data_IF_055276200589
#
_entry.id   IF_055276200589
#
_cell.length_a   1.000
_cell.length_b   1.000
_cell.length_c   1.000
_cell.angle_alpha   90.00
_cell.angle_beta   90.00
_cell.angle_gamma   90.00
#
_symmetry.space_group_name_H-M   'P 1'
#
loop_
_entity.id
_entity.type
_entity.pdbx_description
1 polymer ?
#
# COMPACT_ATOMS: atom_id res chain seq x y z
N UNK A 1 20.18 73.93 14.01
CA UNK A 1 21.63 72.50 13.10
C UNK A 1 21.33 71.41 13.88
N UNK A 2 20.50 70.35 12.60
CA UNK A 2 20.32 68.93 13.31
C UNK A 2 21.31 68.48 12.54
N UNK A 3 22.42 67.64 12.87
CA UNK A 3 23.36 66.76 12.52
C UNK A 3 22.44 65.61 12.22
N UNK A 4 22.26 65.15 11.01
CA UNK A 4 21.57 63.64 11.07
C UNK A 4 22.95 62.58 10.94
N UNK A 5 22.57 61.58 11.68
CA UNK A 5 23.67 60.61 12.12
C UNK A 5 23.29 59.78 11.01
N UNK A 6 23.92 59.35 9.96
CA UNK A 6 23.81 58.38 9.13
C UNK A 6 24.24 57.05 9.55
N UNK A 7 23.53 55.54 10.17
CA UNK A 7 24.56 54.79 10.61
C UNK A 7 25.25 54.02 9.27
N UNK A 8 26.30 53.21 9.26
CA UNK A 8 26.63 52.55 8.21
C UNK A 8 26.32 51.24 7.86
N UNK A 9 25.58 50.61 7.22
CA UNK A 9 25.06 49.31 7.11
C UNK A 9 26.67 48.26 7.51
N UNK A 10 27.05 47.47 8.50
CA UNK A 10 27.75 46.43 8.57
C UNK A 10 26.97 45.46 7.92
N UNK A 11 28.17 45.28 6.78
CA UNK A 11 27.57 43.82 5.60
C UNK A 11 28.46 42.77 6.44
N UNK A 12 27.68 41.57 6.27
CA UNK A 12 28.11 40.89 6.30
C UNK A 12 29.53 39.99 5.32
N UNK A 13 30.57 39.37 6.29
CA UNK A 13 31.70 38.96 5.96
C UNK A 13 31.55 38.00 4.74
N UNK A 14 32.58 38.10 3.94
CA UNK A 14 33.02 36.95 2.88
C UNK A 14 32.85 35.21 3.36
N UNK A 15 33.06 35.62 4.40
CA UNK A 15 33.47 34.22 5.06
C UNK A 15 32.52 33.59 5.91
N UNK A 16 31.72 34.42 6.25
CA UNK A 16 30.11 34.21 7.35
C UNK A 16 29.31 33.47 6.10
N UNK A 17 29.20 33.92 5.07
CA UNK A 17 28.54 33.54 3.27
C UNK A 17 28.83 31.74 3.40
N UNK A 18 30.56 31.88 3.20
CA UNK A 18 30.82 30.78 2.22
C UNK A 18 30.87 29.78 3.58
N UNK A 19 30.55 29.49 4.96
CA UNK A 19 30.59 28.78 5.88
C UNK A 19 29.03 28.24 6.25
N UNK A 20 28.01 29.36 5.93
CA UNK A 20 26.87 28.98 5.80
C UNK A 20 26.39 28.28 4.54
N UNK A 21 27.08 28.42 3.08
CA UNK A 21 26.46 27.42 1.92
C UNK A 21 27.57 26.14 2.22
N UNK A 22 28.60 25.95 2.97
CA UNK A 22 29.13 24.73 3.36
C UNK A 22 28.35 24.05 4.48
N UNK A 23 27.85 24.57 5.29
CA UNK A 23 26.38 23.86 6.26
C UNK A 23 25.67 23.27 5.59
N UNK A 24 24.86 24.41 4.57
CA UNK A 24 23.80 24.11 3.92
C UNK A 24 23.96 22.86 2.71
N UNK A 25 25.37 22.91 1.61
CA UNK A 25 25.40 21.97 1.77
C UNK A 25 25.36 20.06 2.01
N UNK A 26 26.20 20.02 3.56
CA UNK A 26 26.21 19.19 3.92
C UNK A 26 24.87 18.40 4.28
N UNK A 27 24.11 19.62 5.66
CA UNK A 27 22.33 19.25 5.65
C UNK A 27 21.71 18.25 4.49
N UNK A 28 21.78 19.42 3.35
CA UNK A 28 21.12 18.96 1.96
C UNK A 28 21.69 17.51 1.79
N UNK A 29 22.63 16.90 2.31
CA UNK A 29 23.19 15.55 1.44
C UNK A 29 22.60 14.48 2.57
N UNK A 30 22.50 15.12 3.95
CA UNK A 30 21.76 13.96 4.76
C UNK A 30 20.69 13.78 4.74
N UNK A 31 19.85 14.32 4.28
CA UNK A 31 18.49 14.39 3.70
C UNK A 31 18.20 13.86 3.39
N UNK A 32 19.00 13.83 1.99
CA UNK A 32 18.59 13.09 0.92
C UNK A 32 18.95 11.74 0.86
N UNK A 33 19.30 10.97 1.66
CA UNK A 33 19.67 9.46 2.20
C UNK A 33 18.67 9.63 3.10
N UNK A 34 17.57 9.99 3.62
CA UNK A 34 17.16 9.83 5.01
C UNK A 34 15.25 9.10 4.00
N UNK A 35 15.62 10.20 3.10
CA UNK A 35 13.79 9.91 2.50
C UNK A 35 13.33 9.13 1.68
N UNK A 36 14.26 7.78 1.13
CA UNK A 36 13.83 6.88 0.69
C UNK A 36 13.18 5.87 0.98
N UNK A 37 13.38 5.28 2.14
CA UNK A 37 12.89 4.91 3.16
C UNK A 37 11.29 4.86 3.67
N UNK A 38 11.44 5.89 4.36
CA UNK A 38 9.94 6.60 4.83
C UNK A 38 8.41 6.06 3.70
N UNK A 39 8.74 6.79 2.25
CA UNK A 39 7.76 6.51 0.92
C UNK A 39 7.39 5.17 1.33
N UNK A 40 8.34 3.92 1.27
CA UNK A 40 8.17 2.56 1.29
C UNK A 40 6.96 1.89 2.57
N UNK A 41 7.81 2.68 3.81
CA UNK A 41 6.69 2.00 4.99
C UNK A 41 5.30 2.49 4.76
N UNK A 42 5.15 4.12 4.43
CA UNK A 42 3.97 4.47 4.12
C UNK A 42 2.72 3.97 3.75
N UNK A 43 3.35 3.37 1.89
CA UNK A 43 2.38 2.54 1.28
C UNK A 43 2.41 1.39 1.78
N UNK A 44 3.21 0.52 2.12
CA UNK A 44 3.34 -0.81 3.36
C UNK A 44 2.21 -0.77 4.04
N UNK A 45 2.10 0.34 4.96
CA UNK A 45 1.11 0.68 6.49
C UNK A 45 -0.39 1.39 5.26
N UNK A 46 -0.45 1.66 4.26
CA UNK A 46 -1.64 1.89 3.71
C UNK A 46 -2.50 0.85 3.02
N UNK A 47 -1.35 -0.24 2.55
CA UNK A 47 -1.71 -1.38 2.01
C UNK A 47 -2.09 -2.35 3.31
N UNK A 48 -1.76 -2.66 3.94
CA UNK A 48 -2.06 -3.25 5.70
C UNK A 48 -3.34 -2.91 5.72
N UNK A 49 -3.69 -1.36 6.06
CA UNK A 49 -4.70 -1.22 6.03
C UNK A 49 -6.22 -0.98 5.00
N UNK A 50 -5.77 -1.42 3.83
CA UNK A 50 -6.78 -1.74 2.70
C UNK A 50 -7.02 -2.96 2.77
N UNK A 51 -6.03 -4.11 3.58
CA UNK A 51 -6.30 -5.61 4.06
C UNK A 51 -7.29 -5.55 5.09
N UNK A 52 -7.04 -5.01 5.97
CA UNK A 52 -7.63 -4.79 7.49
C UNK A 52 -9.51 -4.21 6.96
N UNK A 53 -9.58 -3.47 6.51
CA UNK A 53 -10.61 -3.13 5.90
C UNK A 53 -11.36 -3.62 4.73
N UNK A 54 -11.04 -4.60 3.89
CA UNK A 54 -11.66 -5.89 3.22
C UNK A 54 -11.93 -7.09 4.48
N UNK A 55 -10.88 -7.27 5.18
CA UNK A 55 -10.79 -8.55 6.26
C UNK A 55 -12.17 -8.11 7.36
N UNK A 56 -12.94 -6.90 7.53
CA UNK A 56 -13.78 -6.37 8.36
C UNK A 56 -15.06 -6.04 7.18
N UNK A 57 -14.73 -6.21 6.14
CA UNK A 57 -16.23 -6.51 5.44
C UNK A 57 -16.26 -7.93 5.10
N UNK A 58 -15.57 -8.73 5.00
CA UNK A 58 -15.80 -10.20 4.86
C UNK A 58 -16.83 -10.36 6.34
N UNK A 59 -16.07 -10.30 7.53
CA UNK A 59 -16.38 -10.39 8.33
C UNK A 59 -17.60 -9.91 8.92
N UNK A 60 -17.95 -8.67 8.46
CA UNK A 60 -19.15 -8.26 8.22
C UNK A 60 -20.69 -9.21 7.39
N UNK A 61 -20.01 -10.10 6.63
CA UNK A 61 -20.70 -10.13 5.62
C UNK A 61 -21.30 -11.92 6.30
N UNK A 62 -19.86 -12.44 7.49
CA UNK A 62 -20.31 -13.62 7.59
C UNK A 62 -21.30 -13.43 8.73
N UNK A 63 -21.43 -12.13 9.42
CA UNK A 63 -21.65 -11.80 11.00
C UNK A 63 -23.62 -11.78 10.32
N UNK A 64 -23.67 -11.21 9.20
CA UNK A 64 -25.33 -10.69 8.45
C UNK A 64 -25.26 -12.02 8.00
N UNK A 65 -24.90 -13.25 7.19
CA UNK A 65 -25.47 -14.30 6.21
C UNK A 65 -25.01 -15.83 7.15
N UNK A 66 -24.21 -15.35 8.19
CA UNK A 66 -24.00 -16.72 9.10
C UNK A 66 -22.62 -17.39 8.48
N UNK A 67 -22.23 -17.04 7.07
CA UNK A 67 -20.75 -17.65 6.01
C UNK A 67 -20.63 -15.98 5.34
N UNK A 68 -19.35 -16.88 4.81
CA UNK A 68 -19.07 -16.01 3.85
C UNK A 68 -19.54 -16.34 2.57
N UNK A 69 -19.07 -15.38 1.54
CA UNK A 69 -19.83 -15.51 0.13
C UNK A 69 -19.63 -16.83 -0.38
N UNK A 70 -20.44 -17.58 -0.66
CA UNK A 70 -20.12 -18.90 -1.81
C UNK A 70 -20.01 -18.45 -2.88
N UNK A 71 -18.65 -18.57 -3.46
CA UNK A 71 -18.20 -18.43 -4.84
C UNK A 71 -17.12 -19.91 -4.89
N UNK A 72 -16.98 -20.01 -6.30
CA UNK A 72 -16.21 -21.53 -6.93
C UNK A 72 -14.97 -21.07 -6.03
N UNK A 73 -13.74 -22.46 -5.75
CA UNK A 73 -12.47 -22.14 -5.25
C UNK A 73 -11.81 -21.35 -6.39
N UNK A 74 -11.08 -20.52 -5.98
CA UNK A 74 -10.59 -19.65 -7.10
C UNK A 74 -9.70 -18.06 -6.18
N UNK A 75 -9.10 -17.92 -7.42
CA UNK A 75 -8.52 -16.45 -6.78
C UNK A 75 -9.85 -15.43 -7.52
N UNK A 76 -9.62 -14.00 -7.14
CA UNK A 76 -10.84 -13.36 -7.34
C UNK A 76 -9.91 -11.82 -6.79
N UNK A 77 -10.63 -10.78 -7.67
CA UNK A 77 -9.89 -9.20 -7.48
C UNK A 77 -11.00 -8.95 -6.01
N UNK A 78 -10.26 -8.02 -5.83
CA UNK A 78 -10.81 -7.21 -4.02
C UNK A 78 -10.40 -5.82 -5.09
N UNK A 79 -11.94 -5.10 -5.52
CA UNK A 79 -11.95 -4.09 -6.57
C UNK A 79 -11.78 -3.77 -7.74
N UNK A 80 -12.16 -3.16 -8.09
CA UNK A 80 -12.78 -2.42 -9.69
C UNK A 80 -11.79 -2.17 -10.73
N UNK A 81 -10.82 -1.58 -9.69
CA UNK A 81 -9.68 -0.49 -11.02
C UNK A 81 -8.30 -0.72 -11.08
N UNK A 82 -7.85 -1.85 -11.02
CA UNK A 82 -6.65 -2.16 -11.18
C UNK A 82 -6.74 -1.64 -13.03
N UNK A 83 -4.97 -1.30 -12.97
CA UNK A 83 -4.88 -0.91 -14.39
C UNK A 83 -4.84 -1.55 -15.38
N UNK A 84 -4.70 -3.27 -15.20
CA UNK A 84 -4.38 -3.93 -15.97
C UNK A 84 -5.38 -4.67 -16.13
N UNK A 85 -6.83 -4.28 -15.28
CA UNK A 85 -8.16 -5.44 -15.13
C UNK A 85 -7.42 -6.33 -14.68
N UNK A 86 -6.59 -6.94 -14.21
CA UNK A 86 -5.85 -8.00 -13.24
C UNK A 86 -5.33 -7.44 -12.25
N UNK A 87 -5.31 -8.62 -11.04
CA UNK A 87 -4.80 -8.60 -9.70
C UNK A 87 -3.61 -9.60 -9.72
N UNK A 88 -2.97 -10.19 -8.81
CA UNK A 88 -2.02 -10.78 -8.14
C UNK A 88 -0.89 -10.73 -8.95
N UNK A 89 -0.69 -11.57 -9.87
CA UNK A 89 0.68 -11.40 -10.69
C UNK A 89 -0.06 -10.97 -12.15
N UNK A 90 0.03 -9.80 -12.20
CA UNK A 90 -0.62 -9.40 -13.70
C UNK A 90 -0.04 -9.96 -14.86
N UNK A 91 1.40 -10.65 -14.67
CA UNK A 91 2.12 -11.02 -16.04
C UNK A 91 1.44 -12.59 -16.63
N UNK A 92 1.23 -12.91 -15.60
CA UNK A 92 -0.02 -14.31 -15.64
C UNK A 92 -0.58 -14.08 -16.08
N UNK A 93 -1.07 -15.43 -17.20
CA UNK A 93 -2.43 -15.56 -17.83
C UNK A 93 -3.09 -16.23 -16.85
N UNK A 94 -3.06 -16.96 -16.05
CA UNK A 94 -3.77 -17.60 -15.10
C UNK A 94 -4.11 -16.40 -13.76
N UNK A 95 -3.71 -15.25 -13.66
CA UNK A 95 -4.26 -13.78 -13.07
C UNK A 95 -5.71 -13.94 -12.98
N UNK A 96 -6.11 -13.73 -11.48
CA UNK A 96 -8.11 -13.34 -11.37
C UNK A 96 -7.96 -12.01 -12.51
N UNK A 97 -8.83 -11.57 -13.01
CA UNK A 97 -9.69 -10.71 -13.23
C UNK A 97 -10.68 -10.00 -12.90
N UNK A 98 -10.80 -8.81 -12.71
CA UNK A 98 -11.65 -7.98 -12.39
C UNK A 98 -13.24 -8.46 -12.79
N UNK A 99 -13.06 -9.01 -14.15
CA UNK A 99 -14.01 -9.21 -14.69
C UNK A 99 -14.66 -10.59 -14.06
N UNK A 100 -13.79 -11.99 -14.04
CA UNK A 100 -13.98 -12.94 -13.09
C UNK A 100 -14.82 -12.77 -11.60
N UNK A 101 -14.71 -11.52 -11.36
CA UNK A 101 -14.72 -11.19 -9.76
C UNK A 101 -16.06 -10.62 -9.18
N UNK A 102 -16.77 -10.14 -10.19
CA UNK A 102 -18.00 -9.46 -10.23
C UNK A 102 -18.99 -10.06 -9.50
N UNK A 103 -18.91 -11.36 -9.66
CA UNK A 103 -20.04 -12.24 -8.51
C UNK A 103 -19.45 -12.28 -7.14
N UNK A 104 -18.04 -12.14 -6.54
CA UNK A 104 -18.10 -11.73 -5.24
C UNK A 104 -17.95 -10.32 -5.00
N UNK A 105 -17.81 -9.53 -5.84
CA UNK A 105 -17.85 -7.99 -5.40
C UNK A 105 -19.51 -7.73 -5.27
N UNK A 106 -20.38 -7.95 -6.20
CA UNK A 106 -21.76 -7.65 -6.15
C UNK A 106 -22.28 -8.43 -4.48
N UNK A 107 -21.57 -9.56 -3.89
CA UNK A 107 -22.12 -10.02 -2.80
C UNK A 107 -21.64 -9.31 -1.71
N UNK A 108 -20.46 -8.98 -1.76
CA UNK A 108 -19.56 -7.77 -0.34
C UNK A 108 -20.64 -6.26 -0.75
N UNK A 109 -20.67 -5.82 -2.08
CA UNK A 109 -21.87 -4.78 -1.92
C UNK A 109 -23.13 -4.91 -1.28
N UNK A 110 -23.55 -6.15 -0.99
CA UNK A 110 -25.02 -6.56 0.19
C UNK A 110 -24.02 -5.92 1.23
N UNK A 111 -23.07 -5.99 1.87
CA UNK A 111 -22.98 -5.51 3.38
C UNK A 111 -22.44 -4.23 3.34
N UNK A 112 -21.14 -4.05 2.60
CA UNK A 112 -20.92 -2.55 2.32
C UNK A 112 -21.04 -2.13 1.27
N UNK A 113 -22.31 -1.25 1.13
CA UNK A 113 -22.47 -0.17 -0.70
C UNK A 113 -21.25 0.42 -0.66
N UNK A 114 -20.44 1.04 -0.28
CA UNK A 114 -19.02 1.36 -0.25
C UNK A 114 -17.97 0.64 -0.14
N UNK A 115 -17.29 0.00 -1.09
CA UNK A 115 -16.08 -0.94 -1.79
C UNK A 115 -15.16 -0.32 -0.54
N UNK A 116 -13.85 -1.03 0.02
CA UNK A 116 -12.75 -0.51 -0.14
C UNK A 116 -11.94 0.22 -0.88
N UNK A 117 -11.46 1.58 -1.17
CA UNK A 117 -10.63 1.87 -1.92
C UNK A 117 -9.49 0.63 -2.23
N UNK A 118 -9.05 0.60 -3.33
CA UNK A 118 -7.83 -0.09 -3.12
C UNK A 118 -6.81 0.49 -3.88
N UNK A 119 -5.55 0.60 -3.61
CA UNK A 119 -4.06 0.69 -4.19
C UNK A 119 -4.21 0.08 -5.86
N UNK A 120 -4.53 0.32 -6.67
CA UNK A 120 -4.94 0.37 -7.95
C UNK A 120 -3.15 0.00 -8.64
N UNK A 121 -2.58 0.69 -8.40
CA UNK A 121 -0.89 0.54 -8.49
C UNK A 121 -0.22 -0.56 -8.51
N UNK A 122 0.00 -1.13 -9.43
CA UNK A 122 1.01 -2.49 -9.35
C UNK A 122 2.21 -1.78 -8.79
N UNK A 123 2.86 -3.17 -8.09
CA UNK A 123 4.24 -2.97 -7.52
C UNK A 123 4.91 -4.19 -8.48
N UNK A 124 6.08 -3.52 -9.65
CA UNK A 124 6.11 -4.35 -10.51
C UNK A 124 5.32 -5.15 -11.29
N UNK A 125 5.07 -6.59 -10.97
CA UNK A 125 3.79 -7.11 -12.27
C UNK A 125 2.93 -7.34 -11.21
N UNK A 126 2.69 -7.09 -10.00
CA UNK A 126 1.88 -7.76 -9.11
C UNK A 126 1.14 -6.83 -8.82
N UNK A 127 -0.70 -6.74 -8.63
CA UNK A 127 -1.48 -5.73 -8.23
C UNK A 127 -2.05 -6.28 -7.36
N UNK A 128 -2.64 -5.93 -6.45
CA UNK A 128 -3.52 -5.98 -4.62
C UNK A 128 -4.33 -4.94 -4.42
N UNK A 129 -5.56 -5.33 -3.66
CA UNK A 129 -5.43 -6.71 -2.79
C UNK A 129 -6.63 -7.62 -3.70
N UNK A 130 -6.12 -9.14 -3.02
CA UNK A 130 -7.04 -9.89 -3.64
C UNK A 130 -7.30 -11.20 -2.85
N UNK A 131 -8.32 -11.85 -3.24
CA UNK A 131 -9.00 -13.31 -2.33
C UNK A 131 -8.46 -14.49 -3.28
N UNK A 132 -7.89 -15.18 -2.32
CA UNK A 132 -7.99 -16.65 -2.42
C UNK A 132 -8.92 -17.69 -2.18
N UNK A 133 -10.14 -18.03 -2.39
CA UNK A 133 -11.58 -19.44 -1.93
C UNK A 133 -10.56 -20.40 -2.01
N UNK A 134 -10.14 -21.07 -0.68
CA UNK A 134 -10.48 -22.51 -0.52
C UNK A 134 -11.78 -23.17 -0.05
N UNK A 135 -11.44 -24.34 0.10
CA UNK A 135 -12.76 -25.18 0.07
C UNK A 135 -12.67 -25.08 2.16
N UNK A 136 -12.15 -24.75 2.90
CA UNK A 136 -12.17 -24.29 4.25
C UNK A 136 -11.41 -23.14 4.77
N UNK A 137 -11.05 -22.50 3.55
CA UNK A 137 -10.36 -20.96 3.77
C UNK A 137 -10.81 -19.75 3.04
N UNK A 138 -10.56 -18.62 3.09
CA UNK A 138 -10.31 -17.32 2.61
C UNK A 138 -9.26 -16.76 2.91
N UNK A 139 -8.73 -16.65 2.08
CA UNK A 139 -7.06 -16.13 2.24
C UNK A 139 -6.94 -14.49 1.61
N UNK A 140 -6.71 -13.34 2.11
CA UNK A 140 -6.68 -12.47 1.89
C UNK A 140 -5.25 -11.61 1.37
N UNK A 141 -4.90 -11.46 0.08
CA UNK A 141 -3.49 -11.16 -0.29
C UNK A 141 -2.90 -10.13 -0.92
N UNK A 142 -2.40 -9.23 -0.15
CA UNK A 142 -1.81 -7.94 -0.47
C UNK A 142 -0.35 -8.29 -0.59
N UNK A 143 0.03 -7.19 -1.65
CA UNK A 143 1.80 -7.63 -1.81
C UNK A 143 2.93 -6.21 -1.28
N UNK A 144 3.49 -5.95 -0.49
CA UNK A 144 3.99 -5.64 -0.02
C UNK A 144 5.48 -5.55 -0.36
N UNK A 145 5.93 -4.04 -0.10
CA UNK A 145 7.57 -3.63 -0.35
C UNK A 145 8.19 -3.82 0.67
N UNK A 146 8.77 -5.69 0.49
CA UNK A 146 9.77 -5.78 2.06
C UNK A 146 10.48 -7.12 1.82
N UNK A 147 11.52 -7.44 2.39
CA UNK A 147 12.35 -8.67 2.46
C UNK A 147 11.67 -9.64 3.38
N UNK A 148 10.93 -10.45 2.92
CA UNK A 148 10.10 -11.74 3.82
C UNK A 148 9.87 -11.00 5.37
N UNK A 149 9.10 -9.72 5.19
CA UNK A 149 8.58 -9.37 6.47
C UNK A 149 6.80 -8.97 6.58
N UNK A 150 5.76 -9.28 6.69
CA UNK A 150 4.65 -8.42 7.01
C UNK A 150 4.53 -7.38 7.72
N UNK A 151 3.85 -6.41 7.53
CA UNK A 151 3.42 -5.67 8.73
C UNK A 151 1.86 -6.36 9.70
N UNK A 152 1.83 -5.95 11.05
CA UNK A 152 0.91 -6.16 11.56
C UNK A 152 0.52 -7.14 11.84
N UNK A 153 -0.49 -7.95 11.57
CA UNK A 153 -1.07 -9.16 11.72
C UNK A 153 -0.85 -10.14 10.91
N UNK A 154 -0.91 -9.84 9.57
CA UNK A 154 -0.21 -10.19 8.43
C UNK A 154 0.80 -11.44 8.86
N UNK A 155 0.43 -12.91 7.96
CA UNK A 155 1.53 -13.81 7.94
C UNK A 155 1.75 -14.00 6.77
N UNK A 156 2.95 -14.21 6.41
CA UNK A 156 3.71 -14.02 4.81
C UNK A 156 3.60 -15.55 4.50
N UNK A 157 2.77 -15.33 2.89
CA UNK A 157 2.43 -16.27 2.19
C UNK A 157 4.11 -17.10 1.55
N UNK A 158 4.45 -15.99 1.14
CA UNK A 158 5.20 -16.60 -0.13
C UNK A 158 6.20 -14.60 -0.36
N UNK A 159 7.87 -14.86 -0.61
CA UNK A 159 8.63 -14.04 -1.27
C UNK A 159 8.56 -13.93 -2.70
N UNK A 160 8.54 -13.04 -3.25
CA UNK A 160 8.61 -12.94 -4.47
C UNK A 160 10.00 -12.40 -5.17
N UNK A 161 10.17 -12.84 -6.42
CA UNK A 161 11.69 -12.10 -6.68
C UNK A 161 10.81 -10.62 -7.18
N UNK A 162 12.22 -9.79 -6.49
CA UNK A 162 12.02 -7.98 -6.66
C UNK A 162 12.10 -7.49 -5.24
N UNK A 163 12.83 -7.87 -4.36
CA UNK A 163 12.07 -7.31 -2.79
C UNK A 163 11.03 -7.26 -2.26
N UNK A 164 10.01 -8.27 -3.11
CA UNK A 164 8.16 -8.07 -2.71
C UNK A 164 8.01 -9.20 -2.06
N UNK A 165 6.88 -8.92 -0.72
CA UNK A 165 6.82 -10.24 0.51
C UNK A 165 4.94 -9.79 -0.26
N UNK A 166 4.78 -10.97 -0.30
CA UNK A 166 2.91 -11.25 -0.34
C UNK A 166 2.53 -12.19 1.29
N UNK A 167 1.64 -11.28 1.53
CA UNK A 167 1.50 -11.26 3.14
C UNK A 167 -0.52 -11.17 2.88
N UNK A 168 -0.55 -12.25 4.14
CA UNK A 168 -2.25 -12.31 3.90
C UNK A 168 -3.10 -12.67 5.36
N UNK A 169 -4.32 -12.59 5.10
CA UNK A 169 -4.72 -12.81 6.07
C UNK A 169 -5.42 -13.96 5.73
N UNK A 170 -5.65 -14.88 6.87
CA UNK A 170 -6.43 -16.01 6.39
C UNK A 170 -7.87 -16.23 7.56
N UNK A 171 -9.05 -16.57 7.00
CA UNK A 171 -10.25 -16.59 7.28
C UNK A 171 -10.65 -17.89 7.00
N UNK A 172 -11.32 -18.61 8.42
CA UNK A 172 -12.03 -19.86 8.38
C UNK A 172 -13.20 -20.17 8.78
N UNK A 173 -14.43 -20.66 8.01
CA UNK A 173 -15.61 -21.00 7.89
C UNK A 173 -16.10 -20.90 9.39
#
# INVERSE_FOLDING_TARGET
MIKSMYKKPTGFTIIELLIVIAVMAILAAIVVVGWNGVSVQSRNTARANELETWKSTFELYKTRFSTYPSQATGSYCLGSSFSTGKCADTSSSTAPTVAASTGLMNELKRVSPTLPSVSTSAVATYAGPYAIIGATDIKLIGTFESNNSCPDDLVVETSVSSGLTLCKYTLTY
#
